data_IF_021428772617
#
_entry.id   IF_021428772617
#
_cell.length_a   1.000
_cell.length_b   1.000
_cell.length_c   1.000
_cell.angle_alpha   90.00
_cell.angle_beta   90.00
_cell.angle_gamma   90.00
#
_symmetry.space_group_name_H-M   'P 1'
#
loop_
_entity.id
_entity.type
_entity.pdbx_description
1 polymer ?
#
# COMPACT_ATOMS: atom_id res chain seq x y z
N UNK A 1 -41.09 32.61 -28.79
CA UNK A 1 -40.26 31.61 -27.72
C UNK A 1 -40.18 33.23 -27.03
N UNK A 2 -39.81 34.34 -27.11
CA UNK A 2 -39.15 35.76 -26.34
C UNK A 2 -40.04 35.75 -25.10
N UNK A 3 -41.51 35.94 -24.99
CA UNK A 3 -42.35 36.21 -24.40
C UNK A 3 -42.58 35.12 -23.10
N UNK A 4 -42.14 34.10 -23.06
CA UNK A 4 -41.73 32.61 -22.17
C UNK A 4 -40.54 32.59 -21.56
N UNK A 5 -39.48 33.52 -22.22
CA UNK A 5 -38.07 33.35 -22.02
C UNK A 5 -38.17 34.79 -20.66
N UNK A 6 -38.78 35.88 -21.49
CA UNK A 6 -39.01 36.89 -20.55
C UNK A 6 -39.30 36.76 -19.18
N UNK A 7 -40.49 35.37 -18.75
CA UNK A 7 -41.50 35.45 -18.15
C UNK A 7 -40.55 34.23 -17.23
N UNK A 8 -40.14 33.43 -17.59
CA UNK A 8 -39.06 32.57 -17.35
C UNK A 8 -37.93 33.34 -16.57
N UNK A 9 -37.58 34.49 -17.05
CA UNK A 9 -36.10 35.12 -16.14
C UNK A 9 -36.60 35.88 -14.99
N UNK A 10 -37.91 36.29 -15.06
CA UNK A 10 -38.77 37.03 -14.11
C UNK A 10 -38.63 36.14 -13.16
N UNK A 11 -39.35 35.13 -13.02
CA UNK A 11 -39.80 34.10 -12.12
C UNK A 11 -38.28 33.53 -11.69
N UNK A 12 -37.25 33.18 -12.22
CA UNK A 12 -36.22 32.72 -11.66
C UNK A 12 -34.92 34.03 -11.13
N UNK A 13 -35.61 35.31 -11.16
CA UNK A 13 -34.66 36.56 -10.81
C UNK A 13 -33.20 36.81 -11.66
N UNK A 14 -33.27 36.29 -12.57
CA UNK A 14 -31.91 36.14 -13.43
C UNK A 14 -31.18 37.80 -13.42
N UNK A 15 -29.85 37.70 -13.04
CA UNK A 15 -28.95 39.29 -13.01
C UNK A 15 -29.42 39.98 -14.73
N UNK A 16 -29.30 41.02 -14.89
CA UNK A 16 -29.18 41.30 -15.97
C UNK A 16 -28.50 40.78 -17.46
N UNK A 17 -27.34 40.50 -17.00
CA UNK A 17 -26.47 39.81 -17.66
C UNK A 17 -27.11 38.45 -18.16
N UNK A 18 -27.63 37.47 -17.24
CA UNK A 18 -28.15 36.56 -17.32
C UNK A 18 -29.72 36.26 -18.18
N UNK A 19 -30.60 37.54 -17.96
CA UNK A 19 -31.68 38.23 -18.89
C UNK A 19 -31.57 38.43 -19.96
N UNK A 20 -30.15 38.90 -20.35
CA UNK A 20 -30.46 39.52 -21.99
C UNK A 20 -29.67 38.04 -22.52
N UNK A 21 -28.73 37.41 -21.81
CA UNK A 21 -28.15 36.11 -22.45
C UNK A 21 -29.35 34.98 -23.00
N UNK A 22 -30.00 35.02 -21.88
CA UNK A 22 -31.42 34.08 -22.12
C UNK A 22 -32.27 34.58 -22.88
N UNK A 23 -32.72 35.68 -23.39
CA UNK A 23 -32.94 36.98 -24.59
C UNK A 23 -32.27 36.28 -25.96
N UNK A 24 -30.85 36.55 -25.91
CA UNK A 24 -30.49 36.17 -27.07
C UNK A 24 -30.85 34.00 -27.43
N UNK A 25 -30.47 33.96 -26.32
CA UNK A 25 -30.72 32.22 -26.89
C UNK A 25 -31.98 31.97 -27.59
N UNK A 26 -33.28 32.44 -26.66
CA UNK A 26 -34.67 31.90 -26.93
C UNK A 26 -34.94 32.69 -28.63
N UNK A 27 -33.87 33.91 -29.06
CA UNK A 27 -34.23 34.01 -30.25
C UNK A 27 -33.55 33.45 -31.69
N UNK A 28 -32.50 32.36 -30.67
CA UNK A 28 -31.77 31.31 -31.59
C UNK A 28 -32.15 30.30 -32.31
N UNK A 29 -32.27 29.49 -33.55
CA UNK A 29 -32.66 28.78 -34.07
C UNK A 29 -32.51 27.31 -33.09
N UNK A 30 -33.45 26.08 -33.26
CA UNK A 30 -32.90 24.77 -32.60
C UNK A 30 -31.71 24.34 -32.73
N UNK A 31 -31.58 24.13 -33.77
CA UNK A 31 -29.72 23.78 -33.57
C UNK A 31 -28.68 24.73 -33.22
N UNK A 32 -28.96 25.83 -33.13
CA UNK A 32 -27.90 26.89 -32.84
C UNK A 32 -28.19 26.43 -30.91
N UNK A 33 -29.42 26.32 -30.59
CA UNK A 33 -29.55 26.36 -29.42
C UNK A 33 -29.04 24.99 -28.40
N UNK A 34 -28.91 24.31 -29.35
CA UNK A 34 -28.30 23.02 -28.73
C UNK A 34 -27.12 23.11 -28.81
N UNK A 35 -26.44 23.35 -29.83
CA UNK A 35 -25.30 23.96 -30.27
C UNK A 35 -24.67 24.50 -28.57
N UNK A 36 -25.23 25.93 -28.61
CA UNK A 36 -25.28 26.84 -27.22
C UNK A 36 -25.11 25.72 -25.94
N UNK A 37 -26.29 25.31 -25.79
CA UNK A 37 -26.16 24.07 -24.68
C UNK A 37 -25.08 23.24 -24.64
N UNK A 38 -24.47 22.37 -25.16
CA UNK A 38 -23.46 21.74 -25.79
C UNK A 38 -22.15 22.33 -25.38
N UNK A 39 -22.26 23.83 -25.63
CA UNK A 39 -21.08 24.57 -25.36
C UNK A 39 -20.77 25.06 -24.26
N UNK A 40 -22.15 25.89 -23.23
CA UNK A 40 -22.04 25.66 -21.62
C UNK A 40 -21.95 24.58 -21.53
N UNK A 41 -22.32 23.39 -21.26
CA UNK A 41 -21.90 22.06 -20.77
C UNK A 41 -20.72 21.56 -20.21
N UNK A 42 -19.81 21.50 -22.00
CA UNK A 42 -18.67 21.81 -21.75
C UNK A 42 -18.04 22.94 -21.09
N UNK A 43 -18.10 24.12 -21.05
CA UNK A 43 -17.85 25.19 -20.28
C UNK A 43 -17.62 24.21 -18.69
N UNK A 44 -19.03 24.41 -18.20
CA UNK A 44 -19.49 24.22 -16.96
C UNK A 44 -18.54 22.58 -16.57
N UNK A 45 -18.44 21.85 -17.37
CA UNK A 45 -17.50 20.76 -17.20
C UNK A 45 -16.19 21.04 -17.17
N UNK A 46 -15.96 21.57 -17.65
CA UNK A 46 -14.20 22.43 -17.49
C UNK A 46 -14.03 23.35 -16.31
N UNK A 47 -15.32 24.03 -16.56
CA UNK A 47 -14.86 24.77 -14.67
C UNK A 47 -14.94 24.07 -13.46
N UNK A 48 -16.09 22.63 -13.49
CA UNK A 48 -16.13 21.91 -12.28
C UNK A 48 -15.07 21.64 -12.29
N UNK A 49 -14.22 20.70 -13.15
CA UNK A 49 -12.98 20.25 -13.37
C UNK A 49 -11.83 21.21 -12.63
N UNK A 50 -12.18 22.68 -12.83
CA UNK A 50 -11.19 23.47 -12.34
C UNK A 50 -11.24 23.81 -11.19
N UNK A 51 -12.68 24.27 -10.83
CA UNK A 51 -13.07 24.44 -8.99
C UNK A 51 -12.94 23.56 -8.49
N UNK A 52 -11.50 23.41 -7.68
CA UNK A 52 -11.23 22.57 -6.78
C UNK A 52 -11.70 23.56 -5.34
N UNK A 53 -12.71 23.22 -4.47
CA UNK A 53 -13.31 23.96 -3.32
C UNK A 53 -11.94 24.56 -2.80
N UNK A 54 -11.86 25.99 -2.56
CA UNK A 54 -10.42 26.31 -1.81
C UNK A 54 -10.25 26.06 -0.65
N UNK A 55 -11.40 25.16 0.15
CA UNK A 55 -10.81 24.47 1.43
C UNK A 55 -11.30 23.22 1.90
N UNK A 56 -11.26 22.46 -0.05
CA UNK A 56 -11.37 20.89 0.14
C UNK A 56 -9.80 20.52 0.35
N UNK A 57 -9.49 20.13 1.41
CA UNK A 57 -8.13 19.23 1.93
C UNK A 57 -8.08 18.14 0.73
N UNK A 58 -6.88 18.21 0.03
CA UNK A 58 -6.94 17.25 -0.96
C UNK A 58 -6.42 15.95 -0.14
N UNK A 59 -7.59 15.03 -0.43
CA UNK A 59 -7.22 13.33 -0.07
C UNK A 59 -7.06 12.46 -0.96
N UNK A 60 -6.02 11.92 -0.46
CA UNK A 60 -5.59 10.93 -1.47
C UNK A 60 -6.57 9.47 -1.68
N UNK A 61 -6.63 9.77 -3.09
CA UNK A 61 -7.36 8.69 -3.90
C UNK A 61 -7.89 7.22 -2.83
N UNK A 62 -8.95 6.85 -3.41
CA UNK A 62 -8.67 5.89 -2.01
C UNK A 62 -8.57 4.34 -2.70
N UNK A 63 -8.42 4.28 -4.14
CA UNK A 63 -7.62 3.32 -5.23
C UNK A 63 -6.10 3.16 -4.20
N UNK A 64 -5.75 4.61 -4.61
CA UNK A 64 -4.32 4.62 -4.40
C UNK A 64 -3.83 4.49 -3.03
N UNK A 65 -4.67 4.75 -1.80
CA UNK A 65 -5.12 4.41 -0.80
C UNK A 65 -4.53 3.22 -1.06
N UNK A 66 -5.51 2.28 -1.34
CA UNK A 66 -5.72 0.62 -1.16
C UNK A 66 -4.45 -0.35 -2.00
N UNK A 67 -3.93 0.61 -2.45
CA UNK A 67 -2.28 0.24 -3.01
C UNK A 67 -1.33 0.11 -2.28
N UNK A 68 -1.24 1.51 -1.47
CA UNK A 68 -0.36 1.52 -0.39
C UNK A 68 -0.75 0.33 0.36
N UNK A 69 -1.68 0.24 1.23
CA UNK A 69 -2.23 -0.31 2.24
C UNK A 69 -1.60 -2.09 1.76
N UNK A 70 -2.00 -2.42 0.23
CA UNK A 70 -1.54 -4.03 -0.14
C UNK A 70 0.04 -3.83 -0.39
N UNK A 71 0.66 -2.74 -0.72
CA UNK A 71 1.93 -2.90 -0.61
C UNK A 71 2.84 -2.63 0.58
N UNK A 72 2.51 -2.13 1.51
CA UNK A 72 2.57 -2.06 3.24
C UNK A 72 2.60 -3.79 3.42
N UNK A 73 1.91 -4.71 3.55
CA UNK A 73 1.62 -5.84 3.64
C UNK A 73 2.55 -6.62 3.28
N UNK A 74 2.49 -6.92 1.53
CA UNK A 74 3.21 -7.14 1.00
C UNK A 74 5.13 -7.38 1.52
N UNK A 75 5.37 -6.07 2.02
CA UNK A 75 6.20 -5.85 2.07
C UNK A 75 7.02 -6.07 3.52
N UNK A 76 6.16 -6.36 4.24
CA UNK A 76 6.19 -6.54 5.52
C UNK A 76 6.69 -7.67 5.75
N UNK A 77 5.96 -8.73 4.84
CA UNK A 77 6.27 -10.23 4.65
C UNK A 77 6.67 -10.66 3.60
N UNK A 78 7.68 -9.49 3.27
CA UNK A 78 9.39 -9.96 2.76
C UNK A 78 10.05 -10.28 3.16
N UNK A 79 11.64 -11.45 2.90
CA UNK A 79 11.90 -12.20 3.50
C UNK A 79 13.33 -10.96 3.57
N UNK A 80 13.56 -10.53 2.27
CA UNK A 80 14.78 -9.99 1.66
C UNK A 80 15.25 -8.41 2.18
N UNK A 81 13.70 -7.69 2.58
CA UNK A 81 14.22 -6.85 2.64
C UNK A 81 15.01 -5.85 3.64
N UNK A 82 15.98 -4.95 3.41
CA UNK A 82 17.01 -4.70 4.45
C UNK A 82 16.63 -4.32 5.35
N UNK A 83 15.63 -3.40 5.55
CA UNK A 83 14.97 -2.42 7.03
C UNK A 83 13.52 -2.14 7.04
N UNK A 84 13.12 -2.44 8.03
CA UNK A 84 11.50 -1.98 8.09
C UNK A 84 11.27 -0.80 8.19
N UNK A 85 12.11 0.50 9.39
CA UNK A 85 11.86 1.79 9.28
C UNK A 85 12.90 2.79 8.59
N UNK A 86 13.51 2.25 7.92
CA UNK A 86 15.28 3.39 7.24
C UNK A 86 14.22 3.69 6.24
N UNK A 87 14.42 5.36 5.94
CA UNK A 87 13.92 5.83 5.04
C UNK A 87 15.00 5.98 3.50
N UNK A 88 16.35 4.97 3.73
CA UNK A 88 16.89 5.25 2.36
C UNK A 88 17.08 3.96 1.98
N UNK A 89 16.43 3.07 2.79
CA UNK A 89 16.31 1.67 2.25
C UNK A 89 15.54 0.71 2.84
N UNK A 90 14.75 1.13 3.59
CA UNK A 90 13.56 0.25 4.24
C UNK A 90 12.34 0.13 3.16
N UNK A 91 11.87 -0.27 3.83
CA UNK A 91 10.07 -0.51 3.37
C UNK A 91 9.76 1.11 2.77
N UNK A 92 9.41 2.43 3.48
CA UNK A 92 9.45 3.65 2.95
C UNK A 92 10.21 4.09 1.72
N UNK A 93 11.09 3.40 1.30
CA UNK A 93 11.80 3.80 0.29
C UNK A 93 11.52 2.85 -0.91
N UNK A 94 11.19 1.85 -0.60
CA UNK A 94 11.16 0.17 -1.52
C UNK A 94 9.10 1.06 -1.69
N UNK A 95 8.66 1.29 -1.06
CA UNK A 95 7.43 1.16 -1.06
C UNK A 95 7.04 3.16 -2.29
N UNK A 96 8.06 3.97 -2.01
CA UNK A 96 7.51 4.98 -3.20
C UNK A 96 8.28 4.14 -3.82
N UNK A 97 8.90 3.59 -4.38
CA UNK A 97 10.03 3.33 -5.79
C UNK A 97 8.73 2.71 -6.27
N UNK A 98 8.10 1.64 -5.42
CA UNK A 98 6.93 0.67 -6.37
C UNK A 98 5.52 2.05 -6.87
N UNK A 99 5.43 2.62 -6.02
CA UNK A 99 4.48 4.07 -6.79
C UNK A 99 4.81 4.29 -7.77
N UNK A 100 6.38 4.87 -7.69
CA UNK A 100 7.11 5.99 -9.09
C UNK A 100 6.60 4.43 -10.15
N UNK A 101 7.41 3.22 -10.02
CA UNK A 101 7.19 2.36 -11.16
C UNK A 101 5.99 1.85 -11.76
N UNK A 102 4.85 2.27 -11.01
CA UNK A 102 3.73 2.06 -11.12
C UNK A 102 2.44 3.47 -11.49
N UNK A 103 3.14 4.65 -11.56
CA UNK A 103 2.59 5.54 -11.28
C UNK A 103 1.41 5.93 -12.30
N UNK A 104 1.50 5.44 -13.74
CA UNK A 104 0.08 5.68 -14.48
C UNK A 104 -0.85 4.71 -14.42
N UNK A 105 -0.85 3.09 -13.34
CA UNK A 105 -1.53 2.65 -13.56
C UNK A 105 -2.28 2.75 -11.84
N UNK A 106 -1.28 3.60 -10.62
CA UNK A 106 -2.44 3.33 -9.51
C UNK A 106 -2.60 4.73 -9.31
N UNK A 107 -2.58 5.52 -10.24
CA UNK A 107 -3.24 6.81 -9.81
C UNK A 107 -2.10 8.07 -9.52
N UNK A 108 -0.31 7.87 -9.47
CA UNK A 108 0.29 8.54 -8.74
C UNK A 108 0.81 9.39 -9.92
N UNK A 109 0.28 10.62 -10.35
CA UNK A 109 0.11 11.12 -11.30
C UNK A 109 1.61 12.32 -11.06
N UNK A 110 2.28 12.92 -12.40
CA UNK A 110 2.94 14.20 -11.98
C UNK A 110 2.24 15.10 -11.49
N UNK A 111 0.74 15.58 -11.48
CA UNK A 111 0.27 16.77 -10.72
C UNK A 111 0.45 16.47 -9.40
N UNK A 112 0.56 15.01 -8.51
CA UNK A 112 0.68 14.72 -7.41
C UNK A 112 2.26 15.05 -6.85
N UNK A 113 3.02 14.55 -7.73
CA UNK A 113 4.68 14.41 -7.62
C UNK A 113 5.25 16.14 -7.59
N UNK A 114 4.19 16.48 -8.51
CA UNK A 114 4.93 18.23 -8.70
C UNK A 114 4.84 19.17 -7.53
N UNK A 115 3.51 18.58 -6.52
CA UNK A 115 2.41 19.70 -5.60
C UNK A 115 3.49 19.06 -4.30
N UNK A 116 3.54 20.21 -3.72
CA UNK A 116 4.57 19.66 -2.59
C UNK A 116 3.74 19.30 -1.28
N UNK A 117 2.26 20.17 -1.37
CA UNK A 117 1.13 19.87 -0.42
C UNK A 117 0.58 18.18 -0.82
N UNK A 118 -0.18 18.18 -2.02
CA UNK A 118 -0.12 16.64 -2.38
C UNK A 118 0.71 15.51 -1.59
N UNK A 119 2.18 15.47 -2.10
CA UNK A 119 3.37 15.49 -1.45
C UNK A 119 3.56 14.73 -0.06
N UNK A 120 3.39 15.59 0.54
CA UNK A 120 2.84 15.98 1.83
C UNK A 120 1.64 14.73 2.46
N UNK A 121 0.57 14.78 2.07
CA UNK A 121 -0.66 14.40 2.31
C UNK A 121 -0.15 12.95 2.06
N UNK A 122 0.39 12.60 0.97
CA UNK A 122 0.62 11.01 0.61
C UNK A 122 1.80 10.30 1.57
N UNK A 123 2.83 11.28 2.20
CA UNK A 123 4.06 10.49 2.58
C UNK A 123 3.32 10.49 3.91
N UNK A 124 2.44 11.21 4.31
CA UNK A 124 1.81 11.03 5.57
C UNK A 124 0.78 10.02 5.82
N UNK A 125 0.14 9.96 4.92
CA UNK A 125 -0.99 8.48 4.53
C UNK A 125 -0.08 6.95 4.47
N UNK A 126 1.29 7.45 3.90
CA UNK A 126 2.51 5.80 3.32
C UNK A 126 2.40 5.50 5.38
N UNK A 127 2.86 7.17 5.69
CA UNK A 127 3.62 6.76 6.93
C UNK A 127 2.94 6.16 8.05
N UNK A 128 1.79 6.62 8.30
CA UNK A 128 0.67 6.13 8.50
C UNK A 128 0.46 4.41 8.63
N UNK A 129 -0.10 3.94 7.54
CA UNK A 129 -0.35 2.59 6.87
C UNK A 129 1.21 2.21 7.28
N UNK A 130 2.53 2.45 6.90
CA UNK A 130 3.65 1.45 7.74
C UNK A 130 3.53 1.39 9.54
N UNK A 131 3.55 2.67 10.10
CA UNK A 131 2.85 2.38 11.51
C UNK A 131 2.01 1.80 12.15
N UNK A 132 0.92 1.70 11.08
CA UNK A 132 -0.29 0.41 11.56
C UNK A 132 0.04 -0.61 11.29
N UNK A 133 0.82 -1.44 10.29
CA UNK A 133 1.08 -2.49 9.55
C UNK A 133 1.95 -2.87 11.11
N UNK A 134 3.21 -2.25 10.87
CA UNK A 134 4.13 -2.32 12.07
C UNK A 134 3.51 -2.55 13.68
N UNK A 135 2.64 -1.94 13.72
CA UNK A 135 2.37 -1.90 15.18
C UNK A 135 1.67 -3.25 15.46
N UNK A 136 0.42 -3.58 14.25
CA UNK A 136 -0.16 -4.61 14.33
C UNK A 136 0.53 -6.60 13.84
N UNK A 137 1.71 -6.24 13.44
CA UNK A 137 2.60 -7.28 13.21
C UNK A 137 3.20 -7.46 14.74
N UNK A 138 3.99 -6.57 15.28
CA UNK A 138 4.35 -6.58 16.80
C UNK A 138 3.59 -7.27 17.95
N UNK A 139 2.23 -6.62 17.39
CA UNK A 139 1.20 -7.23 18.40
C UNK A 139 1.17 -8.55 17.95
N UNK A 140 1.00 -9.09 16.99
CA UNK A 140 0.76 -10.41 16.49
C UNK A 140 1.69 -11.72 16.76
N UNK A 141 3.36 -11.17 16.80
CA UNK A 141 4.55 -12.07 17.19
C UNK A 141 4.42 -11.76 18.75
N UNK A 142 4.08 -10.45 19.26
CA UNK A 142 3.90 -10.79 21.11
C UNK A 142 2.96 -11.87 21.32
N UNK A 143 1.70 -11.55 20.93
CA UNK A 143 0.81 -13.06 21.09
C UNK A 143 1.22 -14.38 20.79
N UNK A 144 1.58 -14.46 19.38
CA UNK A 144 2.23 -15.49 19.35
C UNK A 144 2.95 -16.77 20.36
N UNK A 145 3.98 -15.77 21.31
CA UNK A 145 5.07 -16.25 22.13
C UNK A 145 4.02 -17.13 22.92
N UNK A 146 2.98 -17.06 23.35
CA UNK A 146 2.53 -17.58 24.77
C UNK A 146 3.01 -17.50 26.06
N UNK A 147 2.47 -18.25 26.94
CA UNK A 147 3.49 -17.63 28.40
C UNK A 147 4.32 -19.31 28.30
N UNK A 148 5.27 -18.66 29.42
CA UNK A 148 6.48 -19.91 29.85
C UNK A 148 6.40 -20.90 30.08
N UNK A 149 6.97 -21.65 29.32
CA UNK A 149 6.74 -23.43 29.80
C UNK A 149 6.37 -24.10 31.33
N UNK A 150 5.60 -24.69 31.45
CA UNK A 150 5.68 -24.92 32.74
C UNK A 150 6.48 -26.35 33.22
N UNK A 151 6.47 -26.52 34.54
CA UNK A 151 7.67 -26.85 35.18
C UNK A 151 7.91 -28.51 34.48
N UNK A 152 9.06 -28.86 33.85
CA UNK A 152 9.94 -30.18 33.38
C UNK A 152 8.96 -29.72 31.93
N UNK A 153 8.93 -28.30 31.37
CA UNK A 153 8.43 -28.67 29.64
C UNK A 153 9.57 -27.28 29.37
N UNK A 154 9.86 -27.95 27.98
CA UNK A 154 10.37 -27.26 27.17
C UNK A 154 9.85 -26.15 26.18
N UNK A 155 8.66 -26.20 25.95
CA UNK A 155 7.77 -25.83 24.93
C UNK A 155 6.68 -24.44 25.82
N UNK A 156 6.32 -23.68 25.02
CA UNK A 156 5.54 -22.54 25.92
C UNK A 156 4.26 -22.96 25.60
N UNK A 157 3.61 -22.58 26.64
CA UNK A 157 1.72 -23.09 26.76
C UNK A 157 1.21 -21.75 26.29
N UNK A 158 0.35 -22.64 25.13
CA UNK A 158 -0.72 -21.68 24.13
C UNK A 158 0.33 -20.87 22.61
N UNK A 159 1.47 -21.41 22.63
CA UNK A 159 1.82 -20.39 21.64
C UNK A 159 2.12 -21.18 20.15
N UNK A 160 2.12 -19.91 19.11
CA UNK A 160 1.78 -20.72 18.25
C UNK A 160 3.30 -21.17 17.01
N UNK A 161 3.26 -22.17 16.34
CA UNK A 161 4.36 -23.01 15.63
C UNK A 161 4.80 -21.47 14.93
N UNK A 162 6.17 -21.92 14.26
CA UNK A 162 6.32 -20.53 12.85
C UNK A 162 5.38 -20.44 12.12
N UNK A 163 4.62 -22.10 11.32
CA UNK A 163 3.96 -21.68 10.10
C UNK A 163 2.72 -21.48 10.35
N UNK A 164 2.15 -21.60 11.76
CA UNK A 164 0.68 -21.00 12.06
C UNK A 164 1.27 -19.25 12.67
N UNK A 165 2.11 -19.28 12.84
CA UNK A 165 2.66 -17.53 13.22
C UNK A 165 2.59 -16.62 11.65
N UNK A 166 2.92 -17.57 10.76
CA UNK A 166 3.26 -17.06 9.55
C UNK A 166 1.52 -16.98 8.99
N UNK A 167 1.02 -17.52 8.84
CA UNK A 167 -0.45 -17.80 8.52
C UNK A 167 -1.35 -16.63 9.36
N UNK A 168 -0.51 -16.39 10.94
CA UNK A 168 -1.59 -15.51 11.18
C UNK A 168 -1.30 -13.77 11.02
N UNK A 169 -0.12 -13.75 10.45
CA UNK A 169 0.29 -12.39 10.57
C UNK A 169 0.38 -11.77 9.14
N UNK A 170 -0.04 -13.17 8.12
CA UNK A 170 -1.00 -13.16 6.79
C UNK A 170 -2.43 -12.52 6.52
N UNK A 171 -3.32 -13.61 7.69
CA UNK A 171 -4.30 -12.87 7.87
C UNK A 171 -4.55 -11.77 8.81
N UNK A 172 -3.90 -11.22 9.08
CA UNK A 172 -3.92 -9.75 9.53
C UNK A 172 -4.40 -8.08 8.18
N UNK A 173 -3.71 -9.04 6.90
CA UNK A 173 -3.94 -7.71 5.97
C UNK A 173 -4.77 -8.93 4.64
N UNK A 174 -6.48 -8.87 5.50
CA UNK A 174 -7.24 -9.30 4.47
C UNK A 174 -7.86 -9.10 3.27
N UNK A 175 -7.12 -7.88 3.41
CA UNK A 175 -7.23 -7.23 1.52
C UNK A 175 -5.79 -7.78 0.26
N UNK A 176 -5.25 -8.44 0.89
CA UNK A 176 -3.74 -9.05 0.50
C UNK A 176 -4.05 -10.20 -0.24
N UNK A 177 -4.88 -10.28 -1.54
CA UNK A 177 -5.00 -11.37 -2.57
C UNK A 177 -4.40 -12.48 -1.92
N UNK A 178 -4.75 -13.39 -1.54
CA UNK A 178 -3.84 -14.90 -1.27
C UNK A 178 -3.54 -15.35 -2.63
N UNK A 179 -1.66 -15.48 -2.64
CA UNK A 179 -0.80 -15.59 -3.71
C UNK A 179 0.05 -14.73 -3.87
N UNK A 180 0.06 -13.44 -2.94
CA UNK A 180 1.11 -12.52 -3.36
C UNK A 180 2.12 -12.90 -2.55
N UNK A 181 1.76 -13.63 -1.46
CA UNK A 181 2.86 -13.79 -0.55
C UNK A 181 2.89 -15.09 -0.43
N UNK A 182 3.69 -16.22 -0.45
CA UNK A 182 4.03 -17.60 -0.57
C UNK A 182 4.96 -17.90 0.66
N UNK A 183 4.72 -18.53 1.69
CA UNK A 183 5.28 -18.88 3.00
C UNK A 183 6.12 -19.84 2.54
N UNK A 184 7.61 -19.31 2.68
CA UNK A 184 8.62 -20.13 2.29
C UNK A 184 9.49 -20.21 3.41
N UNK A 185 10.72 -20.76 3.81
CA UNK A 185 11.34 -21.33 4.49
C UNK A 185 12.21 -19.60 4.93
N UNK A 186 12.49 -19.10 3.68
CA UNK A 186 13.18 -17.73 4.19
C UNK A 186 12.40 -16.79 5.11
N UNK A 187 11.13 -16.98 4.90
CA UNK A 187 9.94 -15.75 5.70
C UNK A 187 9.85 -16.26 7.23
N UNK A 188 9.69 -18.03 7.21
CA UNK A 188 9.69 -18.29 8.09
C UNK A 188 11.26 -18.08 8.84
N UNK A 189 12.00 -17.95 8.67
CA UNK A 189 13.19 -18.02 9.14
C UNK A 189 13.68 -16.30 9.63
N UNK A 190 12.90 -14.83 8.60
CA UNK A 190 13.12 -13.73 9.43
C UNK A 190 11.94 -13.77 10.31
N UNK A 191 10.60 -14.56 10.15
CA UNK A 191 9.70 -13.74 11.17
C UNK A 191 10.39 -14.54 13.17
N UNK A 192 10.93 -16.05 12.54
CA UNK A 192 11.41 -16.59 13.84
C UNK A 192 12.65 -15.30 14.27
N UNK A 193 13.06 -14.92 13.51
CA UNK A 193 14.30 -13.63 13.97
C UNK A 193 13.76 -12.22 14.64
N UNK A 194 12.13 -12.10 13.99
CA UNK A 194 11.39 -10.69 14.29
C UNK A 194 10.65 -11.63 16.00
N UNK A 195 10.70 -12.52 15.96
CA UNK A 195 9.64 -12.72 17.12
C UNK A 195 10.78 -13.35 18.25
N UNK A 196 12.29 -13.59 18.11
CA UNK A 196 13.09 -13.70 19.03
C UNK A 196 12.80 -12.35 19.56
N UNK A 197 13.14 -11.84 18.69
CA UNK A 197 13.70 -9.87 19.34
C UNK A 197 12.23 -9.26 20.13
N UNK A 198 10.90 -9.66 19.55
CA UNK A 198 9.68 -9.29 20.50
C UNK A 198 9.88 -9.65 21.62
N UNK A 199 10.30 -11.02 22.21
CA UNK A 199 10.74 -11.65 23.22
C UNK A 199 11.62 -10.80 24.74
N UNK A 200 12.76 -10.58 23.81
CA UNK A 200 14.00 -9.93 23.99
C UNK A 200 13.80 -7.79 24.37
N UNK A 201 13.19 -7.72 23.34
CA UNK A 201 12.75 -6.27 23.69
C UNK A 201 11.33 -6.02 23.21
N UNK A 202 10.31 -5.38 24.00
CA UNK A 202 9.09 -5.46 23.28
C UNK A 202 8.68 -3.19 23.71
N UNK A 203 9.38 -2.48 23.25
CA UNK A 203 9.79 -0.96 23.76
C UNK A 203 9.11 -0.44 22.19
N UNK A 204 9.09 1.01 21.94
CA UNK A 204 9.15 1.53 21.04
C UNK A 204 10.54 1.75 20.06
N UNK A 205 11.24 1.54 20.67
CA UNK A 205 12.39 1.11 20.11
C UNK A 205 12.80 0.02 19.31
N UNK A 206 11.35 -0.84 19.17
CA UNK A 206 11.70 -2.33 18.96
C UNK A 206 12.07 -2.54 17.31
N UNK A 207 11.53 -1.80 16.51
CA UNK A 207 11.94 -1.61 14.92
C UNK A 207 13.03 -1.04 14.46
N UNK A 208 13.69 -0.31 15.50
CA UNK A 208 15.14 -0.16 15.05
C UNK A 208 16.23 -0.84 15.72
N UNK A 209 15.79 -1.62 16.82
CA UNK A 209 16.56 -2.87 16.74
C UNK A 209 16.45 -3.83 15.81
N UNK A 210 15.17 -4.49 15.60
CA UNK A 210 15.01 -4.72 14.40
C UNK A 210 16.53 -4.67 13.59
N UNK A 211 16.23 -3.32 12.71
CA UNK A 211 16.69 -2.72 11.78
C UNK A 211 18.32 -2.77 11.79
N UNK A 212 19.09 -2.82 13.12
CA UNK A 212 20.05 -2.77 13.43
C UNK A 212 20.46 -4.21 13.82
N UNK A 213 19.58 -5.23 14.33
CA UNK A 213 19.96 -6.77 14.18
C UNK A 213 20.15 -7.37 13.19
N UNK A 214 18.95 -6.72 11.92
CA UNK A 214 19.55 -6.96 10.68
C UNK A 214 20.66 -7.00 10.05
N UNK A 215 21.09 -5.45 10.20
CA UNK A 215 21.94 -4.96 9.53
C UNK A 215 23.16 -5.44 10.32
N UNK A 216 23.13 -6.15 11.56
CA UNK A 216 24.73 -6.66 12.24
C UNK A 216 24.43 -8.09 11.36
N UNK A 217 23.42 -8.78 11.74
CA UNK A 217 23.31 -10.28 10.68
C UNK A 217 24.07 -10.41 9.19
N UNK A 218 24.00 -9.40 8.69
CA UNK A 218 24.18 -8.97 7.04
C UNK A 218 25.94 -8.62 7.25
N UNK A 219 26.28 -7.56 8.16
CA UNK A 219 27.77 -7.54 8.29
C UNK A 219 28.76 -8.64 8.80
N UNK A 220 28.02 -9.98 9.77
CA UNK A 220 28.80 -11.00 10.96
C UNK A 220 28.43 -11.60 9.43
N UNK A 221 27.32 -12.03 8.43
CA UNK A 221 27.48 -12.90 7.76
C UNK A 221 27.13 -12.49 5.85
N UNK A 222 28.50 -12.50 5.62
CA UNK A 222 28.42 -11.91 4.33
C UNK A 222 27.98 -12.54 3.14
N UNK A 223 28.14 -13.76 3.39
CA UNK A 223 27.74 -15.35 2.35
C UNK A 223 26.21 -15.41 2.66
N UNK A 224 25.50 -15.54 1.63
CA UNK A 224 24.53 -15.94 1.68
C UNK A 224 23.77 -17.16 2.09
N UNK A 225 24.93 -18.25 2.00
CA UNK A 225 24.92 -19.74 2.57
C UNK A 225 25.46 -20.24 3.42
N UNK A 226 26.24 -19.05 4.36
CA UNK A 226 26.12 -19.18 5.75
C UNK A 226 25.14 -18.54 6.38
N UNK A 227 24.97 -17.39 6.10
CA UNK A 227 23.50 -16.44 6.62
C UNK A 227 22.25 -17.36 6.45
N UNK A 228 22.14 -17.97 5.91
CA UNK A 228 21.04 -19.03 6.05
C UNK A 228 21.00 -20.11 6.89
N UNK A 229 22.58 -20.89 6.63
CA UNK A 229 22.52 -21.58 7.69
C UNK A 229 22.83 -21.32 9.02
N UNK A 230 22.79 -20.20 9.73
CA UNK A 230 23.26 -19.30 11.11
C UNK A 230 21.89 -19.46 11.22
N UNK A 231 20.70 -18.51 10.53
CA UNK A 231 19.09 -18.36 10.40
C UNK A 231 18.62 -19.96 10.70
N UNK A 232 18.95 -21.27 9.72
CA UNK A 232 18.07 -21.77 10.22
C UNK A 232 18.68 -22.18 11.26
N UNK A 233 20.02 -22.89 11.89
CA UNK A 233 20.18 -23.64 12.72
C UNK A 233 20.20 -22.77 14.57
N UNK A 234 20.33 -21.26 14.44
CA UNK A 234 20.33 -20.97 15.73
C UNK A 234 19.50 -19.93 15.95
N UNK A 235 18.40 -19.75 15.08
CA UNK A 235 17.01 -19.10 15.39
C UNK A 235 15.95 -20.40 15.10
N UNK A 236 15.69 -20.68 13.28
CA UNK A 236 14.39 -21.17 13.24
C UNK A 236 14.51 -22.73 14.69
N UNK A 237 15.58 -23.61 14.49
CA UNK A 237 15.50 -24.46 15.66
C UNK A 237 15.69 -24.11 16.65
N UNK A 238 15.96 -23.29 17.26
CA UNK A 238 15.60 -22.55 18.82
C UNK A 238 13.81 -22.41 18.77
N UNK A 239 13.65 -21.80 17.77
CA UNK A 239 11.77 -21.62 17.53
C UNK A 239 11.37 -22.83 17.32
N UNK A 240 11.59 -23.75 16.68
CA UNK A 240 11.26 -25.32 16.95
C UNK A 240 10.87 -25.83 18.69
N UNK A 241 12.29 -25.67 18.90
CA UNK A 241 12.44 -26.45 20.50
C UNK A 241 11.59 -25.60 21.53
N UNK A 242 11.10 -24.30 21.22
CA UNK A 242 10.14 -23.65 22.26
C UNK A 242 9.38 -23.54 21.68
N UNK A 243 8.37 -23.33 20.28
CA UNK A 243 7.25 -23.05 20.20
C UNK A 243 6.17 -24.03 19.11
N UNK A 244 7.04 -25.30 19.03
CA UNK A 244 6.51 -26.71 18.53
C UNK A 244 7.39 -26.52 17.22
N UNK A 245 7.98 -28.14 16.83
CA UNK A 245 8.41 -28.53 15.65
C UNK A 245 7.20 -28.77 14.65
N UNK A 246 7.46 -28.18 13.55
CA UNK A 246 6.66 -28.27 12.16
C UNK A 246 7.40 -28.69 11.41
N UNK A 247 7.18 -29.65 9.70
CA UNK A 247 7.96 -30.13 8.98
C UNK A 247 7.84 -28.48 7.73
N UNK A 248 8.72 -28.28 7.54
CA UNK A 248 9.09 -27.33 6.32
C UNK A 248 9.50 -27.78 5.55
N UNK A 249 10.08 -29.09 5.28
CA UNK A 249 10.57 -29.34 3.81
C UNK A 249 9.30 -29.75 2.70
N UNK A 250 8.10 -29.39 3.03
CA UNK A 250 7.04 -29.34 1.79
C UNK A 250 7.07 -27.83 1.34
N UNK A 251 7.78 -26.55 1.74
CA UNK A 251 8.11 -25.16 1.56
C UNK A 251 9.06 -24.49 1.05
N UNK A 252 8.52 -24.07 -0.28
CA UNK A 252 9.49 -23.52 -1.22
C UNK A 252 10.39 -23.26 -0.69
N UNK A 253 11.93 -23.78 -0.94
CA UNK A 253 13.24 -23.77 0.06
C UNK A 253 13.76 -21.85 -0.84
N UNK A 254 13.15 -21.96 -2.05
CA UNK A 254 13.46 -20.27 -2.36
C UNK A 254 12.96 -20.33 -3.56
N UNK A 255 12.19 -19.26 -3.41
CA UNK A 255 11.91 -18.59 -4.89
C UNK A 255 12.63 -17.25 -5.20
N UNK A 256 13.22 -16.80 -6.45
CA UNK A 256 13.33 -15.62 -6.30
C UNK A 256 12.11 -15.00 -6.23
N UNK A 257 11.81 -13.79 -5.54
CA UNK A 257 10.69 -13.08 -5.98
C UNK A 257 11.36 -12.53 -7.32
N UNK A 258 10.55 -13.07 -7.95
CA UNK A 258 10.59 -11.82 -9.24
C UNK A 258 10.30 -10.76 -8.87
N UNK A 259 11.15 -9.37 -8.76
CA UNK A 259 10.88 -8.20 -8.16
C UNK A 259 9.31 -7.83 -8.65
N UNK A 260 8.59 -7.20 -8.51
CA UNK A 260 6.73 -7.13 -8.41
C UNK A 260 7.05 -6.53 -10.29
N UNK A 261 7.29 -7.23 -11.74
CA UNK A 261 7.48 -6.97 -12.62
C UNK A 261 5.94 -6.33 -13.41
N UNK A 262 6.08 -5.28 -13.93
CA UNK A 262 5.04 -4.71 -14.65
C UNK A 262 4.73 -5.48 -15.05
N UNK A 263 3.47 -6.00 -15.53
CA UNK A 263 2.81 -6.76 -16.57
C UNK A 263 2.39 -5.96 -17.77
N UNK A 264 3.53 -6.55 -18.87
CA UNK A 264 3.66 -6.11 -19.80
C UNK A 264 2.36 -6.49 -20.32
N UNK A 265 1.29 -5.26 -20.55
CA UNK A 265 0.09 -4.94 -21.81
C UNK A 265 0.57 -5.50 -23.48
N UNK A 266 0.27 -6.13 -23.36
CA UNK A 266 0.34 -6.50 -24.78
C UNK A 266 -0.12 -5.85 -25.99
N UNK A 267 0.89 -4.94 -26.32
CA UNK A 267 0.39 -3.73 -27.38
C UNK A 267 -0.32 -4.42 -28.73
N UNK A 268 -1.22 -4.45 -28.97
CA UNK A 268 -1.96 -5.07 -30.33
C UNK A 268 -2.15 -3.93 -30.94
N UNK A 269 -1.01 -3.54 -32.06
CA UNK A 269 -1.04 -2.95 -33.25
C UNK A 269 -1.59 -3.26 -34.04
N UNK A 270 -3.37 -2.87 -34.13
CA UNK A 270 -4.14 -2.66 -35.65
C UNK A 270 -3.87 -1.09 -36.52
N UNK A 271 -3.05 -1.30 -37.17
CA UNK A 271 -3.48 -1.77 -38.59
C UNK A 271 -4.47 -0.65 -39.71
N UNK A 272 -3.25 0.11 -39.90
CA UNK A 272 -3.75 0.85 -40.76
C UNK A 272 -4.74 0.57 -42.27
N UNK A 273 -5.82 0.62 -42.69
CA UNK A 273 -5.85 0.54 -44.31
C UNK A 273 -5.83 2.23 -45.07
N UNK A 274 -5.64 1.68 -46.41
CA UNK A 274 -5.39 2.93 -47.04
C UNK A 274 -6.69 3.47 -47.41
#
# INVERSE_FOLDING_TARGET
>A
MSQFAEETSRVLKLAKTEHDGLLVFAKLDRAEQLVSVAGHLFKLSRTISTIQPADALWTVPSFLKKRIEDNVAILMMDSSIPAYRSEDIGTPKLLLDLLVANDTAWGYTEEIRTDPYKVEVLDACMSRAMVTARNGFKNTLKKSCGSPPAEGQTLRTGALNIVALTEALLKQFKHVKTGRVVIDVALCGRIAVLRQLVLEKNDNSYWTDVDSYLASLRTSYPDKVQYSRFVKRKILDVDFDLYGRVSIDGYPSTRRAEPATPVQSSSSAAGTPQ
#
